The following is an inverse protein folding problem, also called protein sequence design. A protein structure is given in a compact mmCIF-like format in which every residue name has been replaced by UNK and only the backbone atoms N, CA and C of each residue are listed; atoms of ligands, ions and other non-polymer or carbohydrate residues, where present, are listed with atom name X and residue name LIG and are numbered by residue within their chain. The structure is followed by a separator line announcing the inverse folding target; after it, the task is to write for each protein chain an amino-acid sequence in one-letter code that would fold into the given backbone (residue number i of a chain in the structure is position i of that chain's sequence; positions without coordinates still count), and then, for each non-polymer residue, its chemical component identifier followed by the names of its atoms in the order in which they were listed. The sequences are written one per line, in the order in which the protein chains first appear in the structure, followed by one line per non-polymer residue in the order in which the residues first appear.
data_IF_343859082394
#
_entry.id   IF_343859082394
#
_cell.length_a   1.000
_cell.length_b   1.000
_cell.length_c   1.000
_cell.angle_alpha   90.00
_cell.angle_beta   90.00
_cell.angle_gamma   90.00
#
_symmetry.space_group_name_H-M   'P 1'
#
loop_
_entity.id
_entity.type
_entity.pdbx_description
1 polymer ?
#
# COMPACT_ATOMS: atom_id res chain seq x y z
N UNK A 1 -27.89 -16.22 -29.04
CA UNK A 1 -27.60 -15.60 -27.81
C UNK A 1 -25.79 -16.24 -27.49
N UNK A 2 -24.95 -15.44 -27.13
CA UNK A 2 -23.54 -15.21 -27.11
C UNK A 2 -23.75 -14.20 -25.88
N UNK A 3 -24.06 -14.49 -24.19
CA UNK A 3 -23.53 -13.41 -23.91
C UNK A 3 -21.93 -13.64 -23.34
N UNK A 4 -21.28 -12.50 -23.91
CA UNK A 4 -19.38 -12.07 -23.62
C UNK A 4 -19.41 -12.37 -22.51
N UNK A 5 -18.91 -13.41 -21.77
CA UNK A 5 -18.88 -13.20 -20.20
C UNK A 5 -17.05 -12.32 -20.14
N UNK A 6 -18.11 -10.84 -19.73
CA UNK A 6 -17.08 -9.95 -19.19
C UNK A 6 -16.51 -10.32 -18.15
N UNK A 7 -15.64 -10.73 -17.92
CA UNK A 7 -14.15 -11.30 -16.80
C UNK A 7 -13.07 -10.63 -17.07
N UNK A 8 -13.04 -9.38 -17.13
CA UNK A 8 -11.80 -8.62 -17.38
C UNK A 8 -12.25 -7.76 -15.76
N UNK A 9 -11.59 -7.67 -14.52
CA UNK A 9 -11.36 -6.83 -14.01
C UNK A 9 -10.51 -5.31 -14.04
N UNK A 10 -12.14 -4.57 -14.32
CA UNK A 10 -11.72 -3.35 -14.43
C UNK A 10 -11.70 -2.67 -13.24
N UNK A 11 -10.96 -2.85 -12.54
CA UNK A 11 -10.26 -2.45 -11.13
C UNK A 11 -8.93 -2.00 -10.72
N UNK A 12 -8.53 -1.53 -11.15
CA UNK A 12 -7.54 -0.53 -11.38
C UNK A 12 -7.10 0.91 -11.68
N UNK A 13 -8.30 1.20 -11.05
CA UNK A 13 -8.63 2.79 -10.93
C UNK A 13 -7.23 3.02 -9.81
N UNK A 14 -6.61 4.14 -10.39
CA UNK A 14 -5.33 4.76 -9.70
C UNK A 14 -6.29 4.90 -8.05
N UNK A 15 -5.86 4.99 -7.24
CA UNK A 15 -5.40 5.67 -5.96
C UNK A 15 -5.29 7.13 -6.65
N UNK A 16 -5.73 8.60 -6.23
CA UNK A 16 -5.62 9.45 -7.12
C UNK A 16 -4.37 10.56 -6.17
N UNK A 17 -2.99 10.02 -6.56
CA UNK A 17 -2.11 10.91 -5.86
C UNK A 17 -1.22 9.89 -4.51
N UNK A 18 -0.44 9.61 -3.95
CA UNK A 18 0.06 9.43 -2.79
C UNK A 18 0.67 10.68 -1.89
N UNK A 19 0.38 10.91 -1.02
CA UNK A 19 0.77 11.54 0.12
C UNK A 19 1.48 10.92 1.36
N UNK A 20 2.38 11.41 2.05
CA UNK A 20 3.30 10.96 3.43
C UNK A 20 3.86 12.06 4.47
N UNK A 21 3.52 12.20 5.83
CA UNK A 21 4.70 13.31 6.51
C UNK A 21 6.01 12.60 5.85
N UNK A 22 6.61 14.40 5.43
CA UNK A 22 8.16 14.84 5.14
C UNK A 22 8.55 14.20 6.52
N UNK A 23 8.60 14.60 7.50
CA UNK A 23 9.73 14.64 8.73
C UNK A 23 9.76 12.84 9.16
N UNK A 24 8.21 12.30 8.82
CA UNK A 24 8.38 10.87 9.06
C UNK A 24 9.18 9.92 7.27
N UNK A 25 9.04 10.85 6.16
CA UNK A 25 10.05 10.10 4.91
C UNK A 25 11.50 10.68 5.09
N UNK A 26 11.64 11.61 6.41
CA UNK A 26 13.30 11.60 6.51
C UNK A 26 13.57 10.81 7.55
N UNK A 27 12.77 10.41 8.37
CA UNK A 27 13.31 9.48 9.25
C UNK A 27 13.71 8.20 8.49
N UNK A 28 12.29 7.85 8.23
CA UNK A 28 12.86 6.53 7.01
C UNK A 28 13.86 6.18 6.30
N UNK A 29 14.21 7.70 5.65
CA UNK A 29 15.18 7.53 4.69
C UNK A 29 16.70 7.56 5.37
N UNK A 30 16.68 7.78 6.92
CA UNK A 30 17.93 7.96 7.36
C UNK A 30 17.97 6.49 8.48
N UNK A 31 17.10 5.96 8.73
CA UNK A 31 16.90 3.96 8.90
C UNK A 31 17.09 3.17 8.17
N UNK A 32 16.38 3.60 6.96
CA UNK A 32 16.53 2.35 6.35
C UNK A 32 17.30 2.36 4.72
N UNK A 33 17.71 3.60 4.40
CA UNK A 33 18.57 3.96 3.00
C UNK A 33 17.50 4.48 1.97
N UNK A 34 16.06 4.43 2.28
CA UNK A 34 15.25 5.10 1.54
C UNK A 34 13.81 5.57 2.04
N UNK A 35 12.83 5.84 1.37
CA UNK A 35 11.75 6.76 2.32
C UNK A 35 10.27 6.17 1.03
N UNK A 36 9.23 6.82 1.45
CA UNK A 36 8.29 6.35 1.03
C UNK A 36 7.66 6.36 -0.59
N UNK A 37 8.37 7.02 -1.30
CA UNK A 37 8.29 7.02 -2.84
C UNK A 37 8.93 5.48 -3.27
N UNK A 38 9.94 4.67 -2.73
CA UNK A 38 10.33 3.52 -2.89
C UNK A 38 8.98 2.90 -2.92
N UNK A 39 8.44 2.77 -1.55
CA UNK A 39 6.88 2.12 -1.38
C UNK A 39 5.85 2.15 -1.85
N UNK A 40 5.72 3.08 -3.13
CA UNK A 40 4.38 3.03 -3.67
C UNK A 40 4.17 2.29 -4.66
N UNK A 41 5.52 1.12 -4.99
CA UNK A 41 5.76 -0.08 -5.97
C UNK A 41 4.86 -1.31 -5.39
N UNK A 42 4.63 -0.86 -3.78
CA UNK A 42 3.79 -1.95 -3.57
C UNK A 42 2.08 -2.26 -3.54
N UNK A 43 1.80 -0.80 -4.05
CA UNK A 43 -0.16 -1.10 -4.03
C UNK A 43 -0.21 -1.19 -5.70
N UNK A 44 0.75 -1.26 -6.76
CA UNK A 44 1.08 -2.10 -8.22
C UNK A 44 0.02 -3.13 -7.78
N UNK A 45 1.06 -4.57 -7.27
CA UNK A 45 1.28 -5.70 -6.86
C UNK A 45 1.61 -6.12 -5.19
N UNK A 46 0.39 -5.48 -4.59
CA UNK A 46 0.72 -6.47 -3.25
C UNK A 46 0.58 -7.75 -3.16
N UNK A 47 1.61 -7.82 -2.00
CA UNK A 47 1.72 -9.88 -2.30
C UNK A 47 0.43 -10.16 -0.73
N UNK A 48 0.26 -8.73 -0.34
CA UNK A 48 -0.84 -9.10 0.83
C UNK A 48 -1.85 -7.38 1.04
N UNK A 49 -2.70 -7.53 1.13
CA UNK A 49 -3.54 -5.99 1.27
C UNK A 49 -4.59 -6.48 2.17
N UNK A 50 -4.70 -5.95 3.74
CA UNK A 50 -6.10 -6.46 4.08
C UNK A 50 -6.80 -4.87 4.64
N UNK A 51 -7.55 -3.89 5.39
CA UNK A 51 -8.39 -3.45 6.26
C UNK A 51 -7.89 -3.84 7.14
N UNK A 52 -7.24 -3.33 8.33
CA UNK A 52 -7.63 -3.67 9.32
C UNK A 52 -7.64 -2.88 10.64
N UNK A 53 -8.78 -3.15 11.12
CA UNK A 53 -9.53 -2.01 11.43
C UNK A 53 -8.95 -2.15 13.16
N UNK A 54 -7.90 -3.17 13.40
CA UNK A 54 -6.89 -3.02 14.65
C UNK A 54 -6.40 -1.74 14.04
N UNK A 55 -5.69 -1.10 13.48
CA UNK A 55 -4.57 0.15 13.02
C UNK A 55 -5.98 1.02 13.07
N UNK A 56 -6.80 1.57 13.60
CA UNK A 56 -7.71 2.39 13.73
C UNK A 56 -8.25 3.05 12.50
N UNK A 57 -8.24 1.93 11.39
CA UNK A 57 -9.35 2.03 10.16
C UNK A 57 -8.25 1.56 8.82
N UNK A 58 -6.99 1.62 9.11
CA UNK A 58 -5.66 1.71 8.15
C UNK A 58 -5.40 0.18 7.50
N UNK A 59 -5.64 0.47 6.22
CA UNK A 59 -5.38 -0.96 5.28
C UNK A 59 -3.23 -1.48 5.68
N UNK A 60 -3.67 -2.37 5.79
CA UNK A 60 -2.24 -3.06 5.80
C UNK A 60 -1.57 -3.79 4.78
N UNK A 61 -0.60 -3.18 3.86
CA UNK A 61 -0.24 -3.84 2.41
C UNK A 61 1.47 -4.35 2.66
N UNK A 62 1.62 -5.16 1.97
CA UNK A 62 3.25 -6.05 2.06
C UNK A 62 3.49 -6.03 0.79
N UNK A 63 4.15 -6.20 0.55
CA UNK A 63 4.67 -6.60 -0.90
C UNK A 63 6.67 -5.98 -0.98
N UNK A 64 6.83 -5.83 -2.41
CA UNK A 64 8.11 -5.65 -3.13
C UNK A 64 8.11 -4.17 -2.81
N UNK A 65 8.76 -2.91 -2.46
CA UNK A 65 9.18 -1.90 -2.92
C UNK A 65 10.24 -2.14 -4.02
N UNK A 66 10.37 -0.74 -4.81
CA UNK A 66 10.95 -0.89 -5.95
C UNK A 66 12.77 -0.99 -5.90
N UNK A 67 13.11 -0.53 -4.57
CA UNK A 67 14.91 -1.24 -4.66
C UNK A 67 14.26 -2.77 -4.17
N UNK A 68 13.33 -3.72 -4.36
CA UNK A 68 13.64 -4.80 -3.83
C UNK A 68 13.27 -5.89 -2.46
N UNK A 69 13.09 -4.32 -1.92
CA UNK A 69 13.01 -4.56 -0.46
C UNK A 69 11.78 -5.39 -0.18
N UNK A 70 11.53 -6.51 0.55
CA UNK A 70 9.93 -6.52 0.98
C UNK A 70 9.54 -5.73 2.36
N UNK A 71 8.40 -5.12 2.35
CA UNK A 71 7.94 -3.86 3.18
C UNK A 71 6.50 -4.04 3.45
N UNK A 72 6.09 -3.63 4.52
CA UNK A 72 4.39 -3.74 5.39
C UNK A 72 4.80 -2.18 5.21
N UNK A 73 3.46 -1.62 4.60
CA UNK A 73 2.95 -0.27 5.10
C UNK A 73 1.41 -0.44 5.70
N UNK A 74 1.93 0.91 6.22
CA UNK A 74 0.20 1.32 6.98
C UNK A 74 -0.73 2.30 6.25
N UNK A 75 -1.60 2.57 5.71
CA UNK A 75 -2.05 3.33 4.75
C UNK A 75 -3.21 3.02 4.58
N UNK A 76 -3.95 4.55 4.42
CA UNK A 76 -5.47 4.56 4.21
C UNK A 76 -5.66 5.86 3.39
N UNK A 77 -6.80 5.29 2.57
CA UNK A 77 -7.73 6.58 1.72
C UNK A 77 -8.29 7.89 2.25
N UNK A 78 -7.58 8.98 1.89
CA UNK A 78 -8.07 9.86 2.61
C UNK A 78 -8.55 11.02 1.67
N UNK A 79 -9.11 11.96 1.76
CA UNK A 79 -9.65 13.68 0.24
C UNK A 79 -8.25 14.08 0.70
N UNK A 80 -7.95 14.77 -0.85
CA UNK A 80 -7.22 15.29 -1.00
C UNK A 80 -7.36 16.81 -0.50
N UNK A 81 -6.51 17.20 0.73
CA UNK A 81 -6.52 18.45 0.92
C UNK A 81 -6.61 19.63 -0.17
N UNK A 82 -5.49 19.34 -0.76
CA UNK A 82 -5.50 20.47 -1.97
C UNK A 82 -6.61 20.39 -2.99
N UNK A 83 -7.10 19.36 -3.34
CA UNK A 83 -7.81 19.46 -4.21
C UNK A 83 -9.56 19.27 -4.19
N UNK A 84 -9.92 20.61 -4.08
CA UNK A 84 -11.53 20.44 -3.81
C UNK A 84 -12.57 19.73 -4.22
N UNK A 85 -12.06 18.99 -5.57
CA UNK A 85 -13.16 18.12 -6.37
C UNK A 85 -13.33 16.76 -5.45
N UNK A 86 -12.57 16.41 -4.50
CA UNK A 86 -13.15 15.23 -3.52
C UNK A 86 -12.26 14.68 -4.53
N UNK A 87 -11.14 14.35 -4.99
CA UNK A 87 -10.19 13.52 -5.18
C UNK A 87 -9.65 12.91 -4.11
N UNK A 88 -9.20 11.09 -4.19
CA UNK A 88 -9.35 10.84 -3.03
C UNK A 88 -7.19 10.07 -3.40
N UNK A 89 -6.70 10.82 -2.34
CA UNK A 89 -5.25 9.64 -2.25
C UNK A 89 -5.20 8.84 -1.22
N UNK A 90 -3.95 8.08 -1.68
CA UNK A 90 -3.53 7.30 -0.13
C UNK A 90 -2.61 7.92 0.38
N UNK A 91 -2.76 7.86 1.39
CA UNK A 91 -2.45 8.38 2.46
C UNK A 91 -1.42 7.21 3.29
N UNK A 92 0.00 7.75 3.17
CA UNK A 92 0.77 6.13 3.93
C UNK A 92 1.63 6.85 5.43
N UNK A 93 1.38 6.02 6.24
CA UNK A 93 1.20 6.53 7.34
C UNK A 93 2.70 6.00 8.13
N UNK A 94 2.80 5.34 7.95
CA UNK A 94 4.31 4.86 7.72
C UNK A 94 4.39 3.17 6.82
N UNK A 95 6.09 3.00 7.07
CA UNK A 95 6.07 1.39 6.82
C UNK A 95 7.83 0.56 7.70
N UNK A 96 7.53 -0.37 7.03
CA UNK A 96 8.87 -1.15 7.57
C UNK A 96 9.30 -2.09 6.89
N UNK A 97 10.62 -2.45 7.30
CA UNK A 97 11.12 -3.85 6.34
C UNK A 97 10.35 -5.24 6.76
N UNK A 98 9.90 -6.21 5.99
CA UNK A 98 8.56 -7.53 6.58
C UNK A 98 10.39 -8.35 7.01
N UNK A 99 9.34 -8.58 7.82
CA UNK A 99 10.19 -9.90 8.80
C UNK A 99 9.91 -11.35 7.89
N UNK A 100 10.66 -12.54 8.03
CA UNK A 100 10.46 -13.42 7.48
C UNK A 100 9.31 -14.18 8.18
N UNK A 101 8.63 -13.95 9.38
CA UNK A 101 7.90 -14.35 9.87
C UNK A 101 6.48 -13.79 10.06
N UNK A 102 6.71 -12.46 9.86
CA UNK A 102 5.75 -11.85 9.06
C UNK A 102 4.57 -12.30 7.39
N UNK A 103 5.96 -12.47 6.85
CA UNK A 103 6.03 -13.27 5.48
C UNK A 103 5.61 -14.46 5.04
N UNK A 104 6.22 -15.03 6.20
CA UNK A 104 5.47 -16.82 6.44
C UNK A 104 3.87 -16.48 6.93
N UNK A 105 3.77 -15.70 7.69
CA UNK A 105 2.56 -15.73 8.24
C UNK A 105 1.38 -15.59 7.36
N UNK A 106 1.62 -14.07 6.72
CA UNK A 106 0.61 -14.30 5.14
C UNK A 106 0.43 -15.02 4.08
N UNK A 107 2.13 -15.60 4.18
CA UNK A 107 1.53 -17.13 2.94
C UNK A 107 0.94 -18.01 3.26
N UNK A 108 1.04 -18.07 4.32
CA UNK A 108 0.37 -19.86 5.26
C UNK A 108 -1.26 -19.83 5.63
N UNK A 109 -1.49 -18.05 5.58
CA UNK A 109 -2.96 -18.03 5.83
C UNK A 109 -3.66 -18.48 3.92
N UNK A 110 -3.15 -18.76 3.55
CA UNK A 110 -3.88 -19.25 2.43
C UNK A 110 -4.46 -18.74 1.20
N UNK A 111 -3.95 -17.55 1.13
CA UNK A 111 -4.53 -16.55 -0.27
C UNK A 111 -3.77 -16.58 -1.42
N UNK A 112 -4.04 -17.76 -2.06
CA UNK A 112 -3.59 -17.99 -3.62
C UNK A 112 -4.01 -16.96 -4.63
#
# INVERSE_FOLDING_TARGET
MSKSTENETDIYERPVGYDWDTAKDIAKRKKFGFGFNLVIGLFYKPYYQENNEGYGGQSIVIGLADNGKMVTAACEEREDPDNPEGEKIMWMATFWLSTKSEVDTYEKDGFK
#
